data_IF_018260904099
#
_entry.id   IF_018260904099
#
_cell.length_a   1.000
_cell.length_b   1.000
_cell.length_c   1.000
_cell.angle_alpha   90.00
_cell.angle_beta   90.00
_cell.angle_gamma   90.00
#
_symmetry.space_group_name_H-M   'P 1'
#
loop_
_entity.id
_entity.type
_entity.pdbx_description
1 polymer ?
#
# COMPACT_ATOMS: atom_id res chain seq x y z
N UNK A 1 5.32 43.74 -4.45
CA UNK A 1 4.88 43.52 -5.07
C UNK A 1 4.19 41.68 -5.39
N UNK A 2 2.97 41.46 -4.87
CA UNK A 2 2.47 40.09 -4.75
C UNK A 2 1.89 39.59 -5.95
N UNK A 3 2.85 38.40 -6.88
CA UNK A 3 2.08 38.51 -8.01
C UNK A 3 1.04 36.93 -7.87
N UNK A 4 -0.08 37.36 -7.72
CA UNK A 4 -1.07 36.29 -7.64
C UNK A 4 -1.36 36.52 -8.92
N UNK A 5 -1.22 35.26 -9.51
CA UNK A 5 -1.56 34.66 -11.15
C UNK A 5 -0.48 34.06 -11.86
N UNK A 6 0.13 33.50 -11.11
CA UNK A 6 1.48 32.43 -12.01
C UNK A 6 0.99 30.92 -10.72
N UNK A 7 -0.45 30.01 -11.19
CA UNK A 7 -1.16 28.97 -10.57
C UNK A 7 -1.00 28.64 -12.07
N UNK A 8 0.52 27.56 -12.00
CA UNK A 8 1.03 26.88 -12.79
C UNK A 8 -0.17 25.23 -12.49
N UNK A 9 -1.15 25.18 -13.31
CA UNK A 9 -1.92 23.74 -13.59
C UNK A 9 -0.93 23.45 -14.42
N UNK A 10 -0.42 22.19 -13.21
CA UNK A 10 0.71 21.31 -13.45
C UNK A 10 -0.41 20.02 -13.43
N UNK A 11 -0.95 19.51 -14.73
CA UNK A 11 -1.40 17.98 -15.16
C UNK A 11 -1.35 17.45 -13.47
N UNK A 12 -1.85 16.08 -13.50
CA UNK A 12 -1.63 15.58 -12.29
C UNK A 12 -0.31 14.37 -12.31
N UNK A 13 -0.09 14.57 -13.88
CA UNK A 13 0.73 13.65 -14.24
C UNK A 13 2.27 14.19 -13.58
N UNK A 14 2.65 15.69 -13.93
CA UNK A 14 3.35 16.45 -13.73
C UNK A 14 3.63 16.80 -12.27
N UNK A 15 2.58 17.15 -11.06
CA UNK A 15 3.15 16.94 -9.81
C UNK A 15 3.19 15.56 -9.19
N UNK A 16 2.88 15.12 -10.02
CA UNK A 16 3.43 13.89 -8.76
C UNK A 16 5.17 13.58 -9.02
N UNK A 17 5.75 14.03 -8.55
CA UNK A 17 7.12 13.55 -8.91
C UNK A 17 8.01 11.82 -8.49
N UNK A 18 7.17 10.88 -8.57
CA UNK A 18 6.72 9.23 -8.57
C UNK A 18 6.06 9.04 -9.08
N UNK A 19 6.14 7.40 -9.76
CA UNK A 19 5.05 6.60 -10.35
C UNK A 19 4.05 6.51 -8.91
N UNK A 20 2.91 6.67 -9.13
CA UNK A 20 2.25 6.16 -8.33
C UNK A 20 2.19 5.10 -8.24
N UNK A 21 3.03 3.96 -7.30
CA UNK A 21 3.24 2.99 -6.50
C UNK A 21 2.52 2.03 -6.40
N UNK A 22 1.02 2.31 -7.03
CA UNK A 22 0.03 1.36 -6.59
C UNK A 22 0.35 -0.40 -6.10
N UNK A 23 1.54 -0.54 -6.54
CA UNK A 23 2.11 -1.95 -5.94
C UNK A 23 2.10 -1.68 -4.04
N UNK A 24 2.27 -0.84 -3.68
CA UNK A 24 2.45 -1.02 -2.47
C UNK A 24 1.25 -1.36 -1.54
N UNK A 25 0.29 -1.09 -1.57
CA UNK A 25 -1.22 -1.26 -1.21
C UNK A 25 -1.51 -2.48 -1.31
N UNK A 26 -0.98 -3.13 -2.04
CA UNK A 26 -1.01 -4.98 -2.09
C UNK A 26 -0.17 -5.38 -1.89
N UNK A 27 1.09 -4.91 -1.49
CA UNK A 27 2.35 -5.36 -0.49
C UNK A 27 1.60 -5.72 0.98
N UNK A 28 0.78 -4.35 1.22
CA UNK A 28 0.14 -4.40 2.75
C UNK A 28 -0.74 -5.24 3.12
N UNK A 29 -1.76 -5.51 1.83
CA UNK A 29 -3.29 -6.78 1.66
C UNK A 29 -2.50 -8.22 1.99
N UNK A 30 -1.61 -8.14 1.31
CA UNK A 30 -0.84 -9.63 1.31
C UNK A 30 0.20 -9.89 2.41
N UNK A 31 0.52 -9.52 3.17
CA UNK A 31 1.36 -9.24 4.29
C UNK A 31 0.51 -9.74 5.64
N UNK A 32 -0.53 -8.83 5.51
CA UNK A 32 -1.39 -9.03 6.33
C UNK A 32 -1.86 -10.35 6.76
N UNK A 33 -2.42 -10.36 5.64
CA UNK A 33 -3.45 -11.83 5.18
C UNK A 33 -2.57 -12.88 5.14
N UNK A 34 -1.20 -13.31 4.81
CA UNK A 34 -0.15 -14.26 4.80
C UNK A 34 -0.14 -14.52 6.66
N UNK A 35 0.18 -13.46 7.61
CA UNK A 35 0.46 -13.59 8.79
C UNK A 35 -0.68 -13.74 9.74
N UNK A 36 -1.66 -13.86 9.20
CA UNK A 36 -3.53 -14.31 9.54
C UNK A 36 -3.69 -15.80 9.34
N UNK A 37 -3.27 -16.11 7.85
CA UNK A 37 -3.29 -17.74 7.60
C UNK A 37 -2.06 -17.92 8.13
N UNK A 38 -0.51 -18.21 8.11
CA UNK A 38 0.42 -18.52 9.33
C UNK A 38 0.20 -18.51 10.62
N UNK A 39 -0.85 -17.62 11.66
CA UNK A 39 -1.07 -17.79 12.93
C UNK A 39 -2.25 -18.73 12.97
N UNK A 40 -2.81 -18.83 12.24
CA UNK A 40 -4.06 -19.80 12.08
C UNK A 40 -3.61 -21.13 11.95
N UNK A 41 -2.68 -21.41 10.74
CA UNK A 41 -2.23 -22.37 10.71
C UNK A 41 -1.57 -23.33 11.81
N UNK A 42 -1.19 -22.57 12.28
CA UNK A 42 0.04 -23.13 14.03
C UNK A 42 -0.64 -23.84 15.07
N UNK A 43 -2.17 -23.01 15.25
CA UNK A 43 -2.89 -23.44 15.63
C UNK A 43 -3.74 -24.98 15.31
N UNK A 44 -4.32 -24.77 13.91
CA UNK A 44 -5.00 -25.91 13.26
C UNK A 44 -3.92 -27.14 13.74
N UNK A 45 -2.65 -26.84 12.45
CA UNK A 45 -2.00 -28.19 12.58
C UNK A 45 -1.30 -28.64 14.21
N UNK A 46 -1.38 -27.50 15.47
CA UNK A 46 -1.02 -28.47 16.54
C UNK A 46 -1.96 -28.95 16.98
N UNK A 47 -3.51 -28.62 16.68
CA UNK A 47 -4.59 -29.25 17.14
C UNK A 47 -4.80 -30.66 16.30
N UNK A 48 -4.54 -30.90 15.13
CA UNK A 48 -4.86 -31.92 14.03
C UNK A 48 -3.53 -32.78 13.93
N UNK A 49 -2.77 -32.39 14.37
CA UNK A 49 -1.60 -33.30 14.53
C UNK A 49 -1.05 -34.18 15.97
N UNK A 50 -1.52 -33.40 17.18
CA UNK A 50 -1.45 -34.24 18.44
C UNK A 50 -2.79 -34.45 18.33
#
# INVERSE_FOLDING_TARGET
MERQGDEVHLNETEATAGVKAQGVRYVLGFSLLLVVIAMSLIWILGSVLH
#
